data_IF_564419879786
#
_entry.id   IF_564419879786
#
_cell.length_a   1.000
_cell.length_b   1.000
_cell.length_c   1.000
_cell.angle_alpha   90.00
_cell.angle_beta   90.00
_cell.angle_gamma   90.00
#
_symmetry.space_group_name_H-M   'P 1'
#
loop_
_entity.id
_entity.type
_entity.pdbx_description
1 polymer ?
#
# COMPACT_ATOMS: atom_id res chain seq x y z
N UNK A 1 3.37 13.51 18.34
CA UNK A 1 2.37 14.16 17.58
C UNK A 1 2.19 13.51 15.71
N UNK A 2 1.37 13.16 15.47
CA UNK A 2 0.98 13.00 13.72
C UNK A 2 0.97 14.33 13.17
N UNK A 3 1.78 14.55 11.92
CA UNK A 3 1.79 15.52 11.47
C UNK A 3 1.77 15.01 9.81
N UNK A 4 0.35 16.24 9.01
CA UNK A 4 0.76 15.64 6.86
C UNK A 4 2.48 16.41 6.83
N UNK A 5 2.81 15.35 6.22
CA UNK A 5 4.48 15.08 5.71
C UNK A 5 4.42 16.31 4.50
N UNK A 6 3.41 16.84 3.89
CA UNK A 6 3.21 17.80 3.22
C UNK A 6 3.57 19.29 3.70
N UNK A 7 2.68 19.33 5.11
CA UNK A 7 2.91 20.85 5.79
C UNK A 7 3.81 20.70 6.41
N UNK A 8 5.23 19.69 6.73
CA UNK A 8 6.34 19.85 7.70
C UNK A 8 6.95 20.79 6.89
N UNK A 9 7.31 22.04 7.92
CA UNK A 9 8.60 22.86 7.80
C UNK A 9 9.91 22.87 8.26
N UNK A 10 10.45 23.20 8.20
CA UNK A 10 11.80 23.49 8.57
C UNK A 10 11.96 22.37 9.95
N UNK A 11 12.43 21.03 9.56
CA UNK A 11 13.02 19.96 11.35
C UNK A 11 14.66 20.35 11.78
N UNK A 12 14.58 20.05 13.20
CA UNK A 12 16.04 20.32 13.38
C UNK A 12 17.00 19.86 13.09
N UNK A 13 18.28 20.39 12.82
CA UNK A 13 19.40 19.34 12.26
C UNK A 13 19.65 19.16 10.61
N UNK A 14 19.68 18.14 10.32
CA UNK A 14 19.19 16.91 8.79
C UNK A 14 17.82 16.66 8.59
N UNK A 15 17.28 16.89 9.81
CA UNK A 15 16.11 15.69 9.24
C UNK A 15 15.34 15.81 8.40
N UNK A 16 15.06 17.22 7.87
CA UNK A 16 14.86 17.25 6.08
C UNK A 16 15.57 16.12 5.24
N UNK A 17 16.75 15.98 5.48
CA UNK A 17 17.05 15.34 4.03
C UNK A 17 16.88 14.03 4.73
N UNK A 18 16.65 13.28 6.02
CA UNK A 18 16.50 12.05 6.70
C UNK A 18 15.24 12.03 5.97
N UNK A 19 14.31 12.65 6.23
CA UNK A 19 12.82 12.44 5.71
C UNK A 19 12.47 12.44 4.38
N UNK A 20 13.45 12.98 3.94
CA UNK A 20 13.12 13.05 2.06
C UNK A 20 13.72 12.02 1.54
N UNK A 21 15.06 11.28 2.31
CA UNK A 21 15.72 9.85 1.60
C UNK A 21 14.66 8.71 2.09
N UNK A 22 13.63 8.90 3.49
CA UNK A 22 13.43 7.49 3.90
C UNK A 22 11.83 7.89 3.02
N UNK A 23 11.36 8.91 2.27
CA UNK A 23 10.18 8.84 1.48
C UNK A 23 10.08 8.67 0.04
N UNK A 24 11.55 8.68 -0.45
CA UNK A 24 12.00 8.54 -1.56
C UNK A 24 12.27 6.74 -1.83
N UNK A 25 12.91 5.97 -0.74
CA UNK A 25 13.27 5.10 -0.63
C UNK A 25 11.86 4.04 -0.07
N UNK A 26 11.17 4.56 0.21
CA UNK A 26 9.62 4.35 0.32
C UNK A 26 8.62 3.73 -0.96
N UNK A 27 8.85 4.83 -1.59
CA UNK A 27 8.25 5.22 -3.26
C UNK A 27 9.00 4.18 -3.89
N UNK A 28 9.80 3.95 -3.93
CA UNK A 28 11.17 2.79 -4.85
C UNK A 28 10.32 1.16 -4.54
N UNK A 29 10.48 1.39 -2.97
CA UNK A 29 10.05 -0.19 -2.48
C UNK A 29 8.68 -0.42 -2.66
N UNK A 30 7.46 0.11 -2.76
CA UNK A 30 6.27 0.07 -3.36
C UNK A 30 6.24 -0.28 -5.12
N UNK A 31 7.45 0.05 -5.56
CA UNK A 31 7.24 0.26 -7.15
C UNK A 31 7.88 -1.00 -7.38
N UNK A 32 8.57 -1.86 -6.67
CA UNK A 32 9.63 -2.74 -6.82
C UNK A 32 9.44 -3.97 -5.96
N UNK A 33 8.30 -3.75 -4.65
CA UNK A 33 8.09 -4.84 -3.95
C UNK A 33 6.54 -4.82 -3.56
N UNK A 34 5.69 -6.11 -3.65
CA UNK A 34 4.39 -5.80 -2.31
C UNK A 34 4.39 -5.45 -0.87
N UNK A 35 5.16 -4.44 -1.39
CA UNK A 35 4.84 -3.91 0.62
C UNK A 35 3.67 -3.15 0.77
N UNK A 36 3.56 -2.43 1.73
CA UNK A 36 3.26 -1.01 2.11
C UNK A 36 1.48 -2.03 3.25
N UNK A 37 1.57 -3.32 3.06
CA UNK A 37 0.46 -3.61 3.62
C UNK A 37 0.69 -3.91 5.30
N UNK A 38 1.61 -3.40 5.53
CA UNK A 38 1.93 -3.62 7.21
C UNK A 38 1.58 -1.76 7.48
N UNK A 39 1.18 -0.90 6.53
CA UNK A 39 0.45 0.32 6.72
C UNK A 39 -1.25 0.03 7.16
N UNK A 40 -1.46 -0.95 6.47
CA UNK A 40 -2.68 -1.03 6.46
C UNK A 40 -3.65 -2.33 7.91
N UNK A 41 -4.42 -1.66 8.26
CA UNK A 41 -5.18 -2.98 8.90
C UNK A 41 -4.98 -4.65 8.38
N UNK A 42 -5.30 -5.23 9.52
CA UNK A 42 -5.31 -6.28 9.03
C UNK A 42 -6.56 -6.89 8.56
N UNK A 43 -7.77 -5.88 7.97
CA UNK A 43 -8.93 -6.42 6.82
C UNK A 43 -8.79 -5.09 6.30
N UNK A 44 -8.57 -4.97 5.00
CA UNK A 44 -8.48 -3.47 4.62
C UNK A 44 -9.49 -4.32 2.86
N UNK A 45 -9.66 -2.95 2.12
CA UNK A 45 -10.31 -2.82 0.51
C UNK A 45 -9.41 -2.74 -0.05
N UNK A 46 -9.71 -2.89 -0.95
CA UNK A 46 -9.16 -2.21 -2.68
C UNK A 46 -9.37 -0.75 -2.56
N UNK A 47 -9.94 0.01 -2.12
CA UNK A 47 -10.43 1.18 -2.05
C UNK A 47 -9.00 2.12 -0.80
N UNK A 48 -9.07 1.11 0.17
CA UNK A 48 -8.14 1.80 1.35
C UNK A 48 -6.56 1.45 0.66
N UNK A 49 -6.38 0.01 0.12
CA UNK A 49 -5.10 -0.31 -0.35
C UNK A 49 -4.58 0.75 -1.44
N UNK A 50 -5.62 1.07 -2.31
CA UNK A 50 -5.28 2.18 -3.47
C UNK A 50 -4.76 3.62 -2.88
N UNK A 51 -5.77 3.95 -1.69
CA UNK A 51 -5.80 4.90 -1.31
C UNK A 51 -3.80 5.34 -0.82
N UNK A 52 -3.65 4.07 -0.22
CA UNK A 52 -2.13 4.27 0.80
C UNK A 52 -1.12 4.39 -0.45
N UNK A 53 -1.14 3.71 -1.60
CA UNK A 53 -0.17 3.90 -2.63
C UNK A 53 0.00 5.17 -3.36
N UNK A 54 -1.28 6.00 -3.84
CA UNK A 54 -1.67 7.03 -3.77
C UNK A 54 -1.11 8.06 -3.18
N UNK A 55 -1.23 7.96 -1.66
CA UNK A 55 -0.86 8.65 -0.66
C UNK A 55 1.10 8.80 -0.85
N UNK A 56 1.71 7.63 -0.42
CA UNK A 56 3.09 7.25 -0.73
C UNK A 56 3.71 7.53 -2.09
N UNK A 57 2.63 7.35 -3.04
CA UNK A 57 3.06 7.63 -4.31
C UNK A 57 2.97 9.31 -5.21
N UNK A 58 2.51 9.91 -3.75
CA UNK A 58 2.17 11.00 -4.51
C UNK A 58 1.34 11.08 -6.05
N UNK A 59 0.64 10.46 -6.30
CA UNK A 59 -0.28 10.33 -8.15
C UNK A 59 -1.49 10.01 -7.30
N UNK A 60 -2.25 10.44 -8.16
CA UNK A 60 -3.72 9.25 -8.69
C UNK A 60 -3.41 7.84 -9.84
N UNK A 61 -3.41 6.84 -9.07
CA UNK A 61 -3.88 5.78 -10.07
C UNK A 61 -5.22 5.55 -10.50
N UNK A 62 -5.06 4.78 -11.40
CA UNK A 62 -6.46 4.22 -12.31
C UNK A 62 -6.91 3.20 -11.16
N UNK A 63 -8.02 3.48 -11.09
CA UNK A 63 -9.00 2.38 -10.11
C UNK A 63 -9.12 1.14 -11.15
N UNK A 64 -9.51 0.96 -12.31
CA UNK A 64 -9.29 -0.09 -12.94
C UNK A 64 -8.12 -0.90 -13.15
N UNK A 65 -7.15 -0.58 -13.88
CA UNK A 65 -5.93 -0.77 -13.65
C UNK A 65 -5.24 -1.16 -12.38
N UNK A 66 -5.55 -0.60 -11.82
CA UNK A 66 -4.74 -0.49 -10.20
C UNK A 66 -5.45 -2.34 -9.54
N UNK A 67 -6.76 -2.12 -9.67
CA UNK A 67 -7.32 -3.63 -9.01
C UNK A 67 -7.05 -4.69 -10.08
N UNK A 68 -6.61 -3.93 -11.38
CA UNK A 68 -6.37 -5.38 -12.22
C UNK A 68 -5.03 -6.13 -11.83
N UNK A 69 -3.99 -4.86 -11.81
CA UNK A 69 -3.16 -5.32 -11.55
C UNK A 69 -2.40 -6.29 -10.18
N UNK A 70 -3.63 -5.66 -8.80
CA UNK A 70 -3.37 -5.69 -7.93
C UNK A 70 -3.49 -7.47 -7.26
N UNK A 71 -4.80 -7.99 -8.26
CA UNK A 71 -5.44 -8.85 -8.02
C UNK A 71 -4.74 -10.17 -8.93
N UNK A 72 -3.83 -9.64 -10.02
CA UNK A 72 -3.30 -10.44 -10.67
C UNK A 72 -1.72 -10.83 -10.14
N UNK A 73 -1.22 -10.16 -8.84
CA UNK A 73 -0.12 -10.88 -8.44
C UNK A 73 -0.19 -11.56 -7.43
N UNK A 74 -1.86 -12.32 -7.19
CA UNK A 74 -2.09 -13.07 -6.53
C UNK A 74 -1.72 -13.22 -4.51
N UNK A 75 -1.54 -12.31 -4.44
CA UNK A 75 -1.20 -11.89 -2.71
C UNK A 75 -2.44 -11.70 -1.92
N UNK A 76 -3.62 -11.18 -2.27
CA UNK A 76 -4.50 -10.81 -1.60
C UNK A 76 -5.31 -12.52 -1.10
N UNK A 77 -5.69 -12.81 0.11
CA UNK A 77 -6.66 -13.63 0.52
C UNK A 77 -8.37 -12.64 0.29
N UNK A 78 -8.96 -13.26 -0.31
CA UNK A 78 -10.60 -12.45 -0.37
C UNK A 78 -11.00 -13.14 0.77
N UNK A 79 -11.29 -12.32 1.85
CA UNK A 79 -12.25 -12.96 3.42
C UNK A 79 -13.76 -13.39 3.13
N UNK A 80 -14.69 -13.08 1.99
CA UNK A 80 -15.70 -13.28 1.70
C UNK A 80 -16.28 -12.44 2.71
N UNK A 81 -15.58 -11.82 3.55
CA UNK A 81 -16.22 -10.35 4.22
C UNK A 81 -16.44 -9.04 3.33
N UNK A 82 -17.91 -8.80 4.32
CA UNK A 82 -17.81 -7.12 3.41
C UNK A 82 -17.65 -6.28 4.48
N UNK A 83 -17.32 -4.88 3.90
CA UNK A 83 -17.10 -3.79 5.23
C UNK A 83 -18.57 -3.90 6.09
N UNK A 84 -18.09 -3.37 7.19
CA UNK A 84 -19.45 -2.91 7.96
C UNK A 84 -19.72 -1.46 8.32
N UNK A 85 -21.17 -0.84 8.92
CA UNK A 85 -21.46 0.19 9.40
C UNK A 85 -20.76 1.15 8.46
N UNK A 86 -20.95 1.10 7.27
CA UNK A 86 -20.48 2.36 5.75
C UNK A 86 -22.04 2.55 5.16
N UNK A 87 -22.18 3.77 5.48
CA UNK A 87 -23.76 4.54 4.50
C UNK A 87 -23.20 4.33 2.97
N UNK A 88 -22.43 3.66 2.57
CA UNK A 88 -22.14 3.81 0.74
C UNK A 88 -22.36 2.18 0.55
N UNK A 89 -22.39 1.69 -0.32
CA UNK A 89 -21.88 0.05 -0.68
C UNK A 89 -21.09 -0.42 -0.36
N UNK A 90 -20.86 -1.32 0.83
CA UNK A 90 -19.97 -1.97 1.10
C UNK A 90 -18.86 -3.19 0.08
N UNK A 91 -18.00 -2.85 0.53
CA UNK A 91 -16.97 -3.50 -0.21
C UNK A 91 -16.26 -4.59 0.32
N UNK A 92 -15.66 -5.81 -0.44
CA UNK A 92 -14.90 -6.64 -0.09
C UNK A 92 -13.38 -6.04 0.66
N UNK A 93 -13.61 -7.44 1.73
CA UNK A 93 -12.28 -6.92 2.53
C UNK A 93 -11.60 -8.52 2.54
N UNK A 94 -10.45 -8.19 2.28
CA UNK A 94 -8.93 -8.79 2.14
C UNK A 94 -7.56 -8.80 2.80
N UNK A 95 -7.43 -9.83 3.25
CA UNK A 95 -6.06 -9.71 3.84
C UNK A 95 -4.58 -10.26 2.99
N UNK A 96 -3.43 -9.63 3.14
CA UNK A 96 -2.16 -9.83 2.91
C UNK A 96 -1.69 -11.44 2.62
N UNK A 97 -1.70 -12.22 1.87
CA UNK A 97 -1.18 -13.34 2.08
C UNK A 97 0.22 -13.50 2.12
N UNK A 98 0.92 -13.42 3.18
CA UNK A 98 1.79 -13.17 3.71
C UNK A 98 2.95 -14.55 3.22
N UNK A 99 2.56 -15.49 3.35
CA UNK A 99 2.72 -17.63 3.02
C UNK A 99 3.16 -17.26 1.66
N UNK A 100 1.75 -16.88 0.50
CA UNK A 100 2.11 -17.09 -0.78
C UNK A 100 3.15 -15.77 -1.14
N UNK A 101 3.22 -14.74 -0.66
CA UNK A 101 4.62 -13.68 -0.78
C UNK A 101 5.60 -14.42 -0.64
N UNK A 102 6.10 -15.20 0.75
CA UNK A 102 7.49 -15.50 0.82
C UNK A 102 7.37 -17.51 -0.36
N UNK A 103 6.46 -17.73 -1.06
CA UNK A 103 6.44 -18.93 -1.92
C UNK A 103 7.18 -18.18 -3.02
N UNK A 104 6.54 -16.49 -3.39
CA UNK A 104 6.95 -16.70 -4.96
C UNK A 104 8.08 -15.94 -4.99
N UNK A 105 8.81 -15.53 -3.40
CA UNK A 105 9.83 -14.63 -3.64
C UNK A 105 11.33 -16.17 -3.04
N UNK A 106 10.73 -16.95 -3.07
CA UNK A 106 11.74 -18.58 -2.61
C UNK A 106 12.01 -18.48 -4.58
N UNK A 107 10.87 -18.44 -5.15
CA UNK A 107 10.99 -18.56 -6.94
C UNK A 107 11.79 -17.65 -7.47
N UNK A 108 11.77 -16.57 -6.70
CA UNK A 108 12.93 -15.56 -8.10
C UNK A 108 11.49 -14.53 -8.76
N UNK A 109 10.63 -14.64 -8.44
CA UNK A 109 9.76 -13.82 -9.04
C UNK A 109 9.86 -12.61 -8.80
N UNK A 110 9.90 -11.43 -9.41
CA UNK A 110 10.02 -9.99 -8.97
C UNK A 110 8.60 -9.56 -9.31
N UNK A 111 8.52 -8.22 -8.56
CA UNK A 111 7.19 -7.37 -9.03
C UNK A 111 7.11 -6.32 -9.14
N UNK A 112 6.86 -5.49 -10.71
CA UNK A 112 7.02 -4.38 -10.92
C UNK A 112 5.81 -3.39 -10.72
N UNK A 113 5.72 -2.61 -10.05
CA UNK A 113 4.56 -1.87 -10.04
C UNK A 113 4.25 -1.00 -10.32
#
# INVERSE_FOLDING_TARGET
KWEEVSRMGTLAFDHNQILNACLERLKENLRTRPVGFELLPRKFTLTELQHLYEAILNTQLDKRNFRKKILSMNLLEDLNEMQEGVAHRPARLYQFDRKRYQELLSKGISFEI
#
